data_IF_011614516246
#
_entry.id   IF_011614516246
#
_cell.length_a   1.000
_cell.length_b   1.000
_cell.length_c   1.000
_cell.angle_alpha   90.00
_cell.angle_beta   90.00
_cell.angle_gamma   90.00
#
_symmetry.space_group_name_H-M   'P 1'
#
loop_
_entity.id
_entity.type
_entity.pdbx_description
1 polymer ?
#
# COMPACT_ATOMS: atom_id res chain seq x y z
N UNK A 1 11.07 5.25 6.17
CA UNK A 1 12.58 5.46 5.56
C UNK A 1 12.35 6.95 5.99
N UNK A 2 11.83 8.20 5.09
CA UNK A 2 12.07 9.28 5.36
C UNK A 2 11.78 10.15 6.19
N UNK A 3 11.03 9.72 6.91
CA UNK A 3 10.76 10.38 8.66
C UNK A 3 11.53 9.99 9.27
N UNK A 4 11.84 8.04 9.24
CA UNK A 4 13.41 7.75 10.35
C UNK A 4 14.59 8.50 9.75
N UNK A 5 14.82 8.82 8.39
CA UNK A 5 16.00 9.46 8.27
C UNK A 5 16.13 10.93 8.86
N UNK A 6 15.06 11.65 8.51
CA UNK A 6 15.26 12.73 8.94
C UNK A 6 15.29 13.13 10.16
N UNK A 7 14.84 12.41 11.18
CA UNK A 7 14.88 12.16 13.29
C UNK A 7 16.36 11.43 12.87
N UNK A 8 16.99 10.43 12.80
CA UNK A 8 18.31 9.90 12.99
C UNK A 8 19.15 11.06 11.92
N UNK A 9 19.75 11.04 11.23
CA UNK A 9 20.80 12.15 10.42
C UNK A 9 20.32 13.38 10.63
N UNK A 10 19.05 14.04 10.69
CA UNK A 10 19.27 15.56 11.03
C UNK A 10 18.79 16.00 12.07
N UNK A 11 18.38 14.90 12.94
CA UNK A 11 17.54 15.45 14.29
C UNK A 11 16.02 15.89 14.54
N UNK A 12 15.36 16.00 13.28
CA UNK A 12 14.33 16.76 12.89
C UNK A 12 12.71 16.39 13.10
N UNK A 13 12.75 16.04 14.79
CA UNK A 13 11.92 15.41 15.42
C UNK A 13 10.24 16.09 14.87
N UNK A 14 10.17 16.95 14.84
CA UNK A 14 8.79 17.72 14.46
C UNK A 14 8.74 16.68 12.73
N UNK A 15 9.62 17.24 12.12
CA UNK A 15 9.51 16.97 11.04
C UNK A 15 9.24 15.15 10.30
N UNK A 16 9.88 14.34 11.20
CA UNK A 16 9.80 13.02 11.25
C UNK A 16 8.64 12.10 11.94
N UNK A 17 7.80 13.06 12.77
CA UNK A 17 6.41 12.76 13.06
C UNK A 17 5.68 13.60 11.74
N UNK A 18 5.78 14.33 11.39
CA UNK A 18 4.92 15.27 10.25
C UNK A 18 5.21 14.21 9.17
N UNK A 19 5.63 13.66 8.63
CA UNK A 19 6.07 12.56 8.10
C UNK A 19 5.30 11.08 7.75
N UNK A 20 5.94 10.56 9.59
CA UNK A 20 5.05 9.39 10.04
C UNK A 20 3.53 9.68 9.72
N UNK A 21 2.85 10.34 10.21
CA UNK A 21 1.94 10.97 10.37
C UNK A 21 0.92 10.38 8.95
N UNK A 22 1.73 10.49 7.29
CA UNK A 22 1.26 10.64 6.62
C UNK A 22 0.99 9.06 6.34
N UNK A 23 -0.76 8.97 5.96
CA UNK A 23 -1.43 8.05 5.89
C UNK A 23 -1.41 7.56 4.27
N UNK A 24 -0.46 6.24 3.87
CA UNK A 24 0.16 6.47 2.50
C UNK A 24 -1.58 5.71 1.74
N UNK A 25 -1.96 5.04 2.72
CA UNK A 25 -2.90 4.39 1.96
C UNK A 25 -4.15 5.17 1.55
N UNK A 26 -4.58 6.58 2.00
CA UNK A 26 -5.51 7.98 1.35
C UNK A 26 -5.16 8.25 0.18
N UNK A 27 -3.78 7.71 -0.58
CA UNK A 27 -2.92 8.61 -1.70
C UNK A 27 -3.71 6.86 -3.14
N UNK A 28 -4.36 7.41 -3.86
CA UNK A 28 -4.78 6.76 -5.27
C UNK A 28 -3.40 6.48 -6.14
N UNK A 29 -2.29 7.23 -5.52
CA UNK A 29 -1.29 7.55 -6.94
C UNK A 29 0.13 7.63 -6.26
N UNK A 30 1.39 7.19 -6.58
CA UNK A 30 2.68 7.23 -6.20
C UNK A 30 2.86 8.64 -5.94
N UNK A 31 2.24 9.37 -7.26
CA UNK A 31 2.66 10.92 -7.47
C UNK A 31 2.14 11.76 -6.54
N UNK A 32 1.06 11.15 -6.13
CA UNK A 32 -0.03 12.06 -4.93
C UNK A 32 0.44 12.14 -3.76
N UNK A 33 1.26 10.70 -3.71
CA UNK A 33 2.06 10.54 -1.86
C UNK A 33 3.61 11.39 -2.00
N UNK A 34 4.09 11.78 -3.04
CA UNK A 34 4.78 12.30 -3.17
C UNK A 34 4.80 13.90 -3.32
N UNK A 35 3.61 14.12 -3.66
CA UNK A 35 3.04 15.82 -3.71
C UNK A 35 3.39 16.51 -1.89
N UNK A 36 2.92 14.99 -1.45
CA UNK A 36 2.31 15.19 0.27
C UNK A 36 3.38 15.36 1.05
N UNK A 37 4.39 14.67 0.46
CA UNK A 37 5.71 14.75 1.57
C UNK A 37 6.53 15.73 0.96
N UNK A 38 6.83 16.05 -0.20
CA UNK A 38 7.32 17.30 -0.44
C UNK A 38 6.49 18.80 0.21
N UNK A 39 4.88 18.58 0.47
CA UNK A 39 5.13 19.63 1.00
C UNK A 39 4.69 19.90 2.32
N UNK A 40 4.85 18.75 2.98
CA UNK A 40 4.81 18.38 4.66
C UNK A 40 6.49 18.83 4.43
N UNK A 41 7.53 18.71 3.65
CA UNK A 41 8.88 19.20 4.00
C UNK A 41 9.10 20.68 3.60
N UNK A 42 7.97 21.37 2.96
CA UNK A 42 8.34 22.65 2.26
C UNK A 42 7.74 22.96 3.46
N UNK A 43 6.61 22.84 4.35
CA UNK A 43 6.21 23.42 4.72
C UNK A 43 6.58 23.99 6.37
N UNK A 44 7.55 22.81 6.76
CA UNK A 44 8.44 22.40 7.74
C UNK A 44 10.05 23.40 7.10
N UNK A 45 10.26 23.11 6.51
CA UNK A 45 11.79 23.97 6.09
C UNK A 45 11.34 25.87 6.07
N UNK A 46 10.14 26.25 5.72
CA UNK A 46 10.02 27.79 5.87
C UNK A 46 10.09 28.07 7.01
N UNK A 47 10.11 27.75 7.89
CA UNK A 47 10.10 28.25 9.35
C UNK A 47 11.59 27.90 9.85
N UNK A 48 12.72 27.27 9.14
CA UNK A 48 13.73 26.73 9.72
C UNK A 48 14.84 27.94 9.21
N UNK A 49 15.86 28.28 10.10
CA UNK A 49 16.53 29.47 10.11
C UNK A 49 18.40 28.62 9.67
N UNK A 50 18.19 27.35 10.59
CA UNK A 50 19.34 27.01 10.39
C UNK A 50 19.48 25.79 9.82
N UNK A 51 19.91 25.62 8.48
CA UNK A 51 19.70 24.05 7.79
C UNK A 51 21.03 23.38 8.35
N UNK A 52 20.57 21.71 8.62
CA UNK A 52 20.84 20.86 9.05
C UNK A 52 21.40 20.15 7.81
N UNK A 53 22.74 19.56 8.08
CA UNK A 53 23.22 18.62 6.92
C UNK A 53 23.61 17.16 7.41
N UNK A 54 23.41 16.15 6.74
CA UNK A 54 23.23 15.02 6.99
C UNK A 54 24.80 14.76 7.74
N UNK A 55 25.23 13.77 8.56
CA UNK A 55 26.72 13.65 8.84
C UNK A 55 27.30 12.65 7.22
N UNK A 56 28.86 12.56 7.39
CA UNK A 56 29.20 11.72 6.14
C UNK A 56 28.74 10.40 6.58
N UNK A 57 28.44 9.42 5.91
CA UNK A 57 28.04 8.27 5.93
C UNK A 57 26.56 7.64 6.64
N UNK A 58 25.77 9.32 6.96
CA UNK A 58 24.10 9.16 6.83
C UNK A 58 23.22 9.72 6.06
N UNK A 59 23.85 9.73 4.73
CA UNK A 59 23.43 10.26 3.35
C UNK A 59 21.66 9.61 2.89
N UNK A 60 20.93 9.86 2.78
CA UNK A 60 19.89 9.38 2.02
C UNK A 60 20.09 8.17 0.43
N UNK A 61 19.89 7.24 0.83
CA UNK A 61 19.90 6.27 -0.40
C UNK A 61 18.74 6.30 -1.10
N UNK A 62 18.46 6.94 -1.93
CA UNK A 62 17.35 6.96 -3.05
C UNK A 62 17.17 5.59 -3.77
N UNK A 63 16.76 4.23 -3.67
CA UNK A 63 16.43 3.14 -3.81
C UNK A 63 14.97 2.58 -4.62
N UNK A 64 15.32 2.23 -5.87
CA UNK A 64 14.21 1.97 -6.68
C UNK A 64 13.60 0.07 -7.01
N UNK A 65 12.52 -0.34 -6.76
CA UNK A 65 12.22 -1.61 -6.89
C UNK A 65 12.28 -1.54 -8.59
N UNK A 66 12.36 -2.88 -9.37
CA UNK A 66 11.84 -3.75 -10.50
C UNK A 66 10.90 -4.46 -10.33
N UNK A 67 9.63 -4.68 -10.34
CA UNK A 67 8.62 -5.71 -9.97
C UNK A 67 8.78 -6.95 -11.28
N UNK A 68 9.24 -7.96 -11.10
CA UNK A 68 8.55 -8.79 -12.58
C UNK A 68 7.58 -9.70 -12.43
N UNK A 69 6.60 -9.80 -12.55
CA UNK A 69 4.94 -10.23 -13.12
C UNK A 69 5.53 -11.67 -13.79
N UNK A 70 4.83 -12.95 -12.52
CA UNK A 70 4.82 -14.04 -13.27
C UNK A 70 3.78 -14.76 -13.17
N UNK A 71 3.26 -15.00 -14.27
CA UNK A 71 1.62 -16.37 -14.20
C UNK A 71 1.79 -16.97 -13.27
N UNK A 72 0.92 -17.25 -12.45
CA UNK A 72 0.14 -18.60 -11.79
C UNK A 72 -0.66 -19.79 -12.10
N UNK A 73 -0.10 -20.55 -11.50
CA UNK A 73 -1.46 -21.88 -12.78
C UNK A 73 -2.64 -22.07 -12.28
N UNK A 74 -2.90 -20.46 -10.90
CA UNK A 74 -4.54 -20.43 -10.62
C UNK A 74 -5.18 -19.58 -11.35
N UNK A 75 -6.43 -20.17 -11.73
CA UNK A 75 -7.16 -19.25 -12.45
C UNK A 75 -8.65 -19.67 -11.59
N UNK A 76 -9.62 -18.05 -11.23
CA UNK A 76 -10.83 -18.63 -10.70
C UNK A 76 -11.94 -17.82 -11.71
N UNK A 77 -13.41 -18.92 -11.64
CA UNK A 77 -14.28 -17.98 -12.47
C UNK A 77 -15.54 -18.03 -11.75
N UNK A 78 -15.41 -18.20 -10.40
CA UNK A 78 -16.33 -17.90 -9.44
C UNK A 78 -15.90 -17.69 -8.17
N UNK A 79 -16.93 -17.18 -7.18
CA UNK A 79 -16.70 -17.09 -5.79
C UNK A 79 -16.51 -18.30 -5.14
N UNK A 80 -16.65 -19.41 -5.41
CA UNK A 80 -16.07 -20.64 -4.71
C UNK A 80 -14.44 -20.91 -5.39
N UNK A 81 -14.12 -20.89 -6.26
CA UNK A 81 -12.67 -21.29 -7.02
C UNK A 81 -11.87 -20.24 -6.32
N UNK A 82 -12.43 -18.73 -6.29
CA UNK A 82 -11.48 -17.99 -5.72
C UNK A 82 -11.15 -18.53 -4.08
N UNK A 83 -12.52 -18.69 -3.36
CA UNK A 83 -12.04 -18.72 -2.29
C UNK A 83 -11.09 -20.03 -1.81
N UNK A 84 -11.04 -20.92 -2.50
CA UNK A 84 -10.37 -22.25 -2.72
C UNK A 84 -8.96 -21.63 -3.04
N UNK A 85 -8.76 -20.95 -4.03
CA UNK A 85 -7.27 -20.47 -5.07
C UNK A 85 -6.62 -19.45 -3.56
N UNK A 86 -7.25 -18.65 -2.58
CA UNK A 86 -7.13 -18.00 -1.68
C UNK A 86 -5.87 -18.73 -0.94
N UNK A 87 -6.56 -19.81 -0.38
CA UNK A 87 -5.72 -21.30 0.29
C UNK A 87 -4.44 -21.29 -0.13
N UNK A 88 -4.28 -21.31 -1.78
CA UNK A 88 -3.05 -21.96 -2.55
C UNK A 88 -2.18 -21.06 -2.88
N UNK A 89 -2.45 -19.53 -2.97
CA UNK A 89 -1.81 -18.98 -3.79
C UNK A 89 -0.70 -18.22 -2.89
N UNK A 90 0.56 -17.80 -3.25
CA UNK A 90 1.84 -17.17 -2.32
C UNK A 90 1.51 -16.45 -1.93
N UNK A 91 1.87 -15.67 -0.56
CA UNK A 91 1.59 -14.35 -0.14
C UNK A 91 2.07 -13.35 -0.62
N UNK A 92 2.98 -13.26 -1.56
CA UNK A 92 3.57 -12.35 -2.91
C UNK A 92 2.37 -12.18 -3.84
N UNK A 93 1.25 -13.31 -4.48
CA UNK A 93 0.50 -13.25 -5.40
C UNK A 93 -0.93 -12.21 -4.49
N UNK A 94 -0.82 -12.24 -3.24
CA UNK A 94 -1.95 -11.39 -2.30
C UNK A 94 -1.53 -9.99 -2.28
N UNK A 95 -0.18 -9.83 -2.05
CA UNK A 95 0.23 -8.56 -2.17
C UNK A 95 0.89 -7.84 -3.29
N UNK A 96 0.76 -8.74 -4.67
CA UNK A 96 0.37 -7.71 -5.90
C UNK A 96 -0.81 -7.88 -6.19
N UNK A 97 -2.19 -8.35 -5.75
CA UNK A 97 -3.02 -8.18 -6.19
C UNK A 97 -4.08 -6.75 -4.97
N UNK A 98 -3.51 -7.11 -3.90
CA UNK A 98 -4.23 -6.16 -3.30
C UNK A 98 -3.34 -4.70 -2.79
N UNK A 99 -1.93 -4.89 -2.52
CA UNK A 99 -1.32 -3.87 -2.09
C UNK A 99 -0.87 -3.11 -3.51
N UNK A 100 -0.06 -2.80 -4.33
CA UNK A 100 0.32 -2.89 -5.61
C UNK A 100 -0.65 -2.67 -6.60
N UNK A 101 -1.76 -3.17 -6.90
CA UNK A 101 -2.74 -2.82 -7.62
C UNK A 101 -3.45 -1.56 -8.02
N UNK A 102 -3.70 -0.85 -6.23
CA UNK A 102 -3.92 0.30 -5.99
C UNK A 102 -2.84 1.22 -6.99
N UNK A 103 -1.53 1.58 -6.52
CA UNK A 103 -0.69 2.13 -6.89
C UNK A 103 -0.83 2.11 -8.58
N UNK A 104 -0.54 1.05 -8.98
CA UNK A 104 -0.57 0.30 -10.48
C UNK A 104 -1.82 0.98 -11.32
N UNK A 105 -3.01 0.68 -10.64
CA UNK A 105 -4.14 1.00 -11.63
C UNK A 105 -4.63 2.25 -11.43
N UNK A 106 -4.29 2.62 -10.69
CA UNK A 106 -4.23 4.28 -10.26
C UNK A 106 -5.93 4.86 -10.13
N UNK A 107 -6.60 3.89 -10.19
CA UNK A 107 -7.86 3.41 -9.82
C UNK A 107 -8.20 3.41 -8.33
N UNK A 108 -7.46 3.57 -7.24
CA UNK A 108 -7.62 3.59 -5.49
C UNK A 108 -8.09 2.59 -5.51
N UNK A 109 -8.38 1.53 -6.18
CA UNK A 109 -9.01 0.22 -5.52
C UNK A 109 -8.01 -0.97 -6.13
N UNK A 110 -7.68 -2.80 -5.19
CA UNK A 110 -7.30 -3.68 -5.80
C UNK A 110 -8.59 -4.13 -6.88
N UNK A 111 -7.35 -5.06 -6.94
CA UNK A 111 -7.55 -6.02 -8.89
C UNK A 111 -8.62 -6.98 -7.97
N UNK A 112 -8.55 -7.60 -6.75
CA UNK A 112 -9.69 -8.49 -6.30
C UNK A 112 -11.33 -7.65 -6.04
N UNK A 113 -11.03 -6.26 -5.44
CA UNK A 113 -12.15 -5.63 -5.43
C UNK A 113 -12.43 -5.63 -7.02
N UNK A 114 -12.05 -4.88 -8.13
CA UNK A 114 -12.39 -5.01 -9.57
C UNK A 114 -13.26 -6.14 -9.91
N UNK A 115 -12.51 -7.21 -9.61
CA UNK A 115 -13.10 -8.79 -10.66
C UNK A 115 -14.36 -9.13 -9.56
N UNK A 116 -14.82 -8.71 -8.38
CA UNK A 116 -16.03 -9.03 -7.59
C UNK A 116 -16.86 -8.22 -8.21
N UNK A 117 -16.61 -6.90 -8.41
CA UNK A 117 -17.52 -5.98 -8.76
C UNK A 117 -17.84 -6.18 -10.10
N UNK A 118 -16.72 -5.89 -11.24
CA UNK A 118 -16.90 -6.02 -12.69
C UNK A 118 -17.62 -7.46 -12.96
N UNK A 119 -17.24 -8.57 -12.97
CA UNK A 119 -17.33 -9.71 -13.25
C UNK A 119 -18.09 -10.67 -12.46
N UNK A 120 -18.35 -10.99 -11.27
CA UNK A 120 -19.36 -10.83 -10.61
C UNK A 120 -20.40 -9.96 -10.14
N UNK A 121 -20.79 -9.21 -10.25
CA UNK A 121 -21.55 -8.19 -9.95
C UNK A 121 -22.13 -8.13 -8.09
N UNK A 122 -20.62 -8.48 -7.23
CA UNK A 122 -20.81 -8.71 -6.02
C UNK A 122 -19.53 -7.37 -5.43
N UNK A 123 -21.13 -6.19 -5.79
CA UNK A 123 -20.35 -4.84 -5.44
C UNK A 123 -19.83 -4.67 -4.14
N UNK A 124 -20.97 -5.32 -3.24
CA UNK A 124 -20.88 -5.00 -1.33
C UNK A 124 -19.70 -5.70 -0.58
N UNK A 125 -19.19 -6.46 -1.85
CA UNK A 125 -18.22 -7.52 -1.13
C UNK A 125 -17.22 -6.60 -1.70
N UNK A 126 -17.04 -6.00 -2.85
CA UNK A 126 -16.02 -5.29 -3.54
C UNK A 126 -15.54 -4.16 -2.96
N UNK A 127 -16.87 -3.62 -2.24
CA UNK A 127 -16.69 -2.64 -1.25
C UNK A 127 -16.01 -3.02 0.09
N UNK A 128 -16.34 -3.74 0.64
CA UNK A 128 -15.92 -4.06 1.81
C UNK A 128 -14.27 -4.51 1.97
N UNK A 129 -13.82 -5.31 0.34
CA UNK A 129 -12.34 -5.70 0.36
C UNK A 129 -11.64 -4.32 0.26
N UNK A 130 -12.00 -3.21 -0.31
CA UNK A 130 -11.25 -2.65 -1.12
C UNK A 130 -11.15 -1.43 0.05
N UNK A 131 -11.71 -1.63 1.49
CA UNK A 131 -11.40 -0.86 2.50
C UNK A 131 -10.74 -1.48 3.48
N UNK A 132 -10.15 -2.40 2.81
CA UNK A 132 -9.15 -3.15 3.87
C UNK A 132 -7.70 -2.68 3.76
N UNK A 133 -7.18 -1.46 4.71
CA UNK A 133 -5.81 -1.18 4.34
C UNK A 133 -5.41 -1.79 5.04
N UNK A 134 -4.23 -2.49 4.01
CA UNK A 134 -3.44 -3.41 3.88
C UNK A 134 -1.98 -3.34 5.01
N UNK A 135 -1.68 -2.13 5.04
CA UNK A 135 -0.97 -1.88 5.85
C UNK A 135 -1.09 -2.23 7.65
N UNK A 136 -2.51 -2.04 7.88
CA UNK A 136 -2.72 -2.38 9.14
C UNK A 136 -3.30 -3.86 9.49
N UNK A 137 -2.73 -4.62 8.40
CA UNK A 137 -2.79 -6.28 8.69
C UNK A 137 -1.26 -6.99 8.53
N UNK A 138 -1.12 -7.69 8.62
CA UNK A 138 -0.25 -9.10 8.54
C UNK A 138 -0.62 -9.56 7.16
N UNK A 139 -0.19 -9.85 6.42
CA UNK A 139 -0.18 -10.32 4.98
C UNK A 139 -1.58 -11.65 4.86
N UNK A 140 -0.91 -12.27 6.14
CA UNK A 140 -1.70 -14.04 6.04
C UNK A 140 -2.75 -13.13 7.28
N UNK A 141 -3.27 -12.51 7.54
CA UNK A 141 -4.61 -11.59 8.31
C UNK A 141 -5.21 -11.32 7.23
N UNK A 142 -4.83 -9.93 6.44
CA UNK A 142 -5.53 -10.11 5.35
C UNK A 142 -5.78 -11.01 4.16
N UNK A 143 -5.47 -12.34 4.11
CA UNK A 143 -5.74 -13.23 3.71
C UNK A 143 -6.79 -13.70 4.28
N UNK A 144 -6.96 -14.39 5.52
CA UNK A 144 -7.86 -14.75 6.09
C UNK A 144 -8.89 -13.74 6.69
N UNK A 145 -8.62 -12.50 6.32
CA UNK A 145 -10.21 -11.72 6.60
C UNK A 145 -10.63 -11.30 4.94
N UNK A 146 -10.21 -11.36 3.95
CA UNK A 146 -10.83 -11.59 2.41
C UNK A 146 -11.51 -13.21 2.26
N UNK A 147 -10.76 -13.79 2.80
CA UNK A 147 -11.46 -15.26 2.76
C UNK A 147 -12.55 -15.31 3.53
N UNK A 148 -12.84 -14.98 4.84
CA UNK A 148 -14.18 -14.32 5.69
C UNK A 148 -14.90 -14.11 5.63
N UNK A 149 -14.54 -12.84 4.80
CA UNK A 149 -15.90 -12.04 3.20
C UNK A 149 -16.43 -12.84 2.43
N UNK A 150 -15.40 -13.15 1.96
CA UNK A 150 -15.80 -14.01 0.44
C UNK A 150 -16.78 -15.34 1.28
N UNK A 151 -16.58 -16.05 2.09
CA UNK A 151 -17.05 -17.49 2.51
C UNK A 151 -18.49 -16.84 3.50
N UNK A 152 -18.58 -15.52 3.88
CA UNK A 152 -19.83 -14.51 4.68
C UNK A 152 -20.57 -14.42 3.28
N UNK A 153 -20.72 -14.58 1.91
CA UNK A 153 -21.61 -14.33 0.74
C UNK A 153 -22.02 -15.04 0.36
N UNK A 154 -21.10 -16.29 0.01
CA UNK A 154 -21.57 -17.74 -0.30
C UNK A 154 -22.59 -18.13 0.36
#
# INVERSE_FOLDING_TARGET
DFALWVEEALGYEILAERLASIDTFEFPTIGALRQRIIGVMQDFLAGVTNEREAPQDNEFHFIKSIDVVLPTPYVAHDLREFIDILRKISINSLYFHIFEAKLRLQRGTNDFSMWLEDCLGEKELAEQIARLDPYNYTLENLRETVFQLCKKKL
#
